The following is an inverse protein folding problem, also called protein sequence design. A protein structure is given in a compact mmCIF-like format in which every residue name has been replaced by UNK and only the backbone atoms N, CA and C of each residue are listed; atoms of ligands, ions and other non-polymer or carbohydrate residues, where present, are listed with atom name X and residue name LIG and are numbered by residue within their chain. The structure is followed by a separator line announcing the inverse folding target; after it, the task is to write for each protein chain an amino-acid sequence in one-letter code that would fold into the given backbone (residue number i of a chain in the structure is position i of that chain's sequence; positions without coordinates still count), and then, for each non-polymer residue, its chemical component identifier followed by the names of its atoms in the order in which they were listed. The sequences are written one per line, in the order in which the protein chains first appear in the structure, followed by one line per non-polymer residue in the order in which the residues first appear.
data_IF_055225270692
#
_entry.id   IF_055225270692
#
_cell.length_a   1.000
_cell.length_b   1.000
_cell.length_c   1.000
_cell.angle_alpha   90.00
_cell.angle_beta   90.00
_cell.angle_gamma   90.00
#
_symmetry.space_group_name_H-M   'P 1'
#
loop_
_entity.id
_entity.type
_entity.pdbx_description
1 polymer ?
#
# COMPACT_ATOMS: atom_id res chain seq x y z
N UNK A 1 16.61 -17.96 21.06
CA UNK A 1 16.87 -17.06 19.42
C UNK A 1 17.17 -15.50 19.56
N UNK A 2 18.60 -14.81 19.37
CA UNK A 2 18.60 -13.60 19.76
C UNK A 2 18.97 -13.08 18.37
N UNK A 3 19.13 -13.09 16.91
CA UNK A 3 20.23 -13.03 15.98
C UNK A 3 19.19 -11.91 15.48
N UNK A 4 18.15 -11.24 15.49
CA UNK A 4 17.81 -10.14 14.80
C UNK A 4 17.51 -8.88 15.17
N UNK A 5 18.65 -8.77 16.15
CA UNK A 5 18.87 -7.01 16.55
C UNK A 5 20.05 -6.44 16.08
N UNK A 6 20.32 -6.92 14.86
CA UNK A 6 21.66 -6.63 14.31
C UNK A 6 21.67 -6.19 12.80
N UNK A 7 20.13 -5.49 12.64
CA UNK A 7 20.20 -4.91 11.04
C UNK A 7 20.64 -3.90 11.06
N UNK A 8 21.41 -3.24 10.45
CA UNK A 8 21.65 -1.74 10.43
C UNK A 8 19.85 -0.70 9.86
N UNK A 9 19.56 -0.29 10.66
CA UNK A 9 18.82 0.55 10.92
C UNK A 9 18.41 1.37 9.21
N UNK A 10 17.50 1.10 8.62
CA UNK A 10 17.25 1.48 7.69
C UNK A 10 17.32 2.98 7.70
N UNK A 11 17.93 3.94 6.88
CA UNK A 11 18.66 5.53 7.13
C UNK A 11 17.24 6.55 6.70
N UNK A 12 17.00 7.50 7.55
CA UNK A 12 15.95 8.52 7.80
C UNK A 12 15.45 8.70 5.91
N UNK A 13 16.70 9.13 5.49
CA UNK A 13 16.92 9.45 3.89
C UNK A 13 16.31 7.95 3.06
N UNK A 14 16.41 7.01 3.18
CA UNK A 14 16.17 5.94 3.12
C UNK A 14 14.47 5.97 3.10
N UNK A 15 13.97 5.73 4.61
CA UNK A 15 12.23 5.59 4.78
C UNK A 15 11.74 6.81 3.90
N UNK A 16 12.38 7.51 3.52
CA UNK A 16 11.62 8.52 2.75
C UNK A 16 11.61 8.64 1.50
N UNK A 17 12.42 8.43 0.74
CA UNK A 17 12.87 7.63 -0.53
C UNK A 17 11.54 6.88 -0.86
N UNK A 18 11.70 5.92 -0.12
CA UNK A 18 10.79 4.71 -0.55
C UNK A 18 9.29 4.86 -0.27
N UNK A 19 9.46 6.23 0.80
CA UNK A 19 7.80 6.56 1.07
C UNK A 19 7.37 7.68 -0.20
N UNK A 20 8.22 8.26 -0.73
CA UNK A 20 7.76 9.35 -1.99
C UNK A 20 7.42 8.23 -3.17
N UNK A 21 8.17 7.58 -3.28
CA UNK A 21 8.42 6.13 -4.37
C UNK A 21 6.84 5.44 -4.15
N UNK A 22 6.82 5.01 -3.27
CA UNK A 22 5.92 4.23 -2.60
C UNK A 22 4.12 5.21 -3.47
N UNK A 23 4.89 6.25 -2.52
CA UNK A 23 3.21 7.40 -2.71
C UNK A 23 3.02 7.64 -4.42
N UNK A 24 4.13 7.85 -4.89
CA UNK A 24 3.79 7.97 -6.26
C UNK A 24 3.26 6.89 -7.38
N UNK A 25 3.66 6.08 -7.01
CA UNK A 25 3.25 4.56 -7.30
C UNK A 25 2.36 3.85 -7.49
N UNK A 26 1.24 4.65 -6.04
CA UNK A 26 0.38 4.22 -5.55
C UNK A 26 -0.88 5.46 -6.22
N UNK A 27 -0.19 6.90 -6.57
CA UNK A 27 -0.73 7.81 -7.26
C UNK A 27 -0.90 6.97 -8.78
N UNK A 28 0.13 7.03 -9.27
CA UNK A 28 0.05 6.81 -10.38
C UNK A 28 -1.13 5.10 -10.74
N UNK A 29 -0.96 4.08 -9.94
CA UNK A 29 -2.14 3.06 -9.97
C UNK A 29 -3.94 3.46 -9.65
N UNK A 30 -3.58 4.66 -8.90
CA UNK A 30 -5.45 5.13 -8.39
C UNK A 30 -5.56 5.94 -9.38
N UNK A 31 -4.89 6.66 -10.53
CA UNK A 31 -4.71 7.34 -11.72
C UNK A 31 -5.15 6.44 -12.81
N UNK A 32 -4.71 5.28 -12.76
CA UNK A 32 -4.65 4.29 -13.81
C UNK A 32 -6.10 3.67 -13.74
N UNK A 33 -6.80 2.91 -12.71
CA UNK A 33 -8.01 2.85 -12.21
C UNK A 33 -9.28 3.53 -12.75
N UNK A 34 -9.05 5.15 -12.95
CA UNK A 34 -10.21 6.02 -13.44
C UNK A 34 -9.69 6.49 -14.76
N UNK A 35 -8.58 6.53 -15.33
CA UNK A 35 -7.99 7.00 -16.32
C UNK A 35 -8.12 6.02 -17.58
N UNK A 36 -7.74 4.79 -17.45
CA UNK A 36 -7.58 3.79 -18.19
C UNK A 36 -9.01 3.39 -18.66
N UNK A 37 -9.50 3.54 -20.40
CA UNK A 37 -10.71 2.72 -20.54
C UNK A 37 -10.90 1.27 -20.24
N UNK A 38 -11.93 0.85 -19.34
CA UNK A 38 -11.97 -0.36 -18.76
C UNK A 38 -12.13 -1.42 -20.05
N UNK A 39 -10.73 -2.16 -20.54
CA UNK A 39 -10.39 -3.03 -21.34
C UNK A 39 -10.27 -4.52 -20.53
N UNK A 40 -11.39 -5.36 -21.32
CA UNK A 40 -11.52 -6.79 -20.65
C UNK A 40 -11.29 -6.77 -19.10
N UNK A 41 -12.92 -6.11 -18.52
CA UNK A 41 -13.10 -6.52 -16.77
C UNK A 41 -12.99 -8.23 -16.72
N UNK A 42 -12.70 -9.04 -17.30
CA UNK A 42 -12.52 -10.44 -17.71
C UNK A 42 -10.87 -11.01 -16.49
N UNK A 43 -10.20 -9.35 -16.27
CA UNK A 43 -9.21 -10.05 -15.79
C UNK A 43 -8.54 -9.79 -14.02
N UNK A 44 -10.49 -9.03 -13.72
CA UNK A 44 -10.09 -8.23 -12.20
C UNK A 44 -10.47 -9.58 -11.32
N UNK A 45 -9.53 -9.99 -10.48
CA UNK A 45 -9.88 -10.23 -9.01
C UNK A 45 -11.23 -10.13 -8.63
N UNK A 46 -12.02 -11.47 -7.98
CA UNK A 46 -13.46 -11.29 -7.17
C UNK A 46 -13.57 -9.58 -6.32
N UNK A 47 -12.48 -9.91 -5.83
CA UNK A 47 -11.67 -8.27 -4.68
C UNK A 47 -12.67 -7.06 -5.55
N UNK A 48 -11.50 -6.98 -6.50
CA UNK A 48 -11.34 -5.56 -7.89
C UNK A 48 -12.65 -5.26 -8.48
N UNK A 49 -13.53 -6.82 -8.57
CA UNK A 49 -14.56 -6.78 -9.26
C UNK A 49 -16.36 -6.29 -8.55
N UNK A 50 -15.61 -5.90 -6.93
CA UNK A 50 -16.52 -6.21 -5.69
C UNK A 50 -17.10 -4.90 -5.81
N UNK A 51 -16.21 -3.93 -6.49
CA UNK A 51 -17.00 -2.28 -6.39
C UNK A 51 -16.69 -1.83 -7.90
N UNK A 52 -17.20 -0.97 -8.74
CA UNK A 52 -16.70 0.00 -9.59
C UNK A 52 -15.24 0.70 -9.61
N UNK A 53 -14.32 0.54 -10.79
CA UNK A 53 -13.21 0.50 -10.83
C UNK A 53 -12.58 1.93 -10.39
N UNK A 54 -13.19 2.54 -10.70
CA UNK A 54 -13.07 4.64 -10.93
C UNK A 54 -13.11 4.70 -8.93
N UNK A 55 -13.95 3.77 -8.42
CA UNK A 55 -13.87 3.99 -7.16
C UNK A 55 -12.84 3.50 -6.33
N UNK A 56 -12.59 2.23 -6.51
CA UNK A 56 -10.89 2.28 -6.22
C UNK A 56 -9.92 2.68 -6.55
N UNK A 57 -9.63 3.78 -7.64
CA UNK A 57 -9.13 4.81 -7.87
C UNK A 57 -9.09 5.88 -7.03
N UNK A 58 -10.30 6.34 -6.68
CA UNK A 58 -10.65 7.59 -5.57
C UNK A 58 -10.10 6.99 -4.51
N UNK A 59 -10.62 5.92 -3.71
CA UNK A 59 -9.79 5.56 -2.52
C UNK A 59 -8.28 5.36 -2.77
N UNK A 60 -7.42 4.45 -3.30
CA UNK A 60 -6.10 4.46 -3.56
C UNK A 60 -5.71 6.09 -3.25
N UNK A 61 -6.66 7.43 -4.34
CA UNK A 61 -5.75 8.33 -4.71
C UNK A 61 -6.03 9.57 -3.02
N UNK A 62 -7.52 9.05 -2.77
CA UNK A 62 -7.86 10.02 -0.85
C UNK A 62 -6.36 9.12 0.14
N UNK A 63 -6.01 8.06 -0.36
CA UNK A 63 -5.04 7.54 0.91
C UNK A 63 -3.57 8.03 0.33
N UNK A 64 -3.30 8.67 -0.61
CA UNK A 64 -2.17 9.10 -0.80
C UNK A 64 -2.51 10.44 -0.31
N UNK A 65 -3.39 10.76 -0.77
CA UNK A 65 -3.62 12.44 -0.57
C UNK A 65 -3.26 12.48 1.25
N UNK A 66 -4.14 11.56 2.01
CA UNK A 66 -3.88 11.87 3.85
C UNK A 66 -2.57 11.64 3.61
N UNK A 67 -1.89 10.69 3.23
CA UNK A 67 -0.55 10.38 3.76
C UNK A 67 0.49 11.27 3.62
N UNK A 68 0.12 12.05 2.27
CA UNK A 68 1.24 12.92 1.70
C UNK A 68 0.75 14.59 2.46
N UNK A 69 -0.58 14.39 2.75
CA UNK A 69 -0.83 15.74 3.95
C UNK A 69 -0.04 15.52 5.07
N UNK A 70 -0.72 14.38 5.68
CA UNK A 70 -0.10 14.00 7.06
C UNK A 70 2.08 14.09 7.05
N UNK A 71 2.49 13.71 6.20
CA UNK A 71 4.29 14.12 6.47
C UNK A 71 4.37 15.80 5.89
N UNK A 72 3.61 16.46 5.09
CA UNK A 72 3.59 17.74 4.64
C UNK A 72 3.73 18.40 6.14
N UNK A 73 2.61 18.40 6.59
CA UNK A 73 2.04 19.25 7.36
C UNK A 73 2.62 18.81 9.15
N UNK A 74 3.29 17.60 9.14
CA UNK A 74 4.46 16.94 10.31
C UNK A 74 3.00 16.61 11.32
N UNK A 75 2.03 16.08 10.58
CA UNK A 75 0.62 15.41 11.51
C UNK A 75 1.21 13.91 11.21
N UNK A 76 1.88 13.62 11.66
CA UNK A 76 2.25 11.78 11.77
C UNK A 76 1.42 11.04 11.75
N UNK A 77 0.18 11.32 12.79
CA UNK A 77 -0.85 10.34 12.59
C UNK A 77 -2.09 10.58 11.18
N UNK A 78 -2.17 10.97 10.21
CA UNK A 78 -2.08 11.44 9.06
C UNK A 78 -1.41 10.30 8.12
N UNK A 79 0.08 10.72 8.67
CA UNK A 79 0.92 9.88 7.58
C UNK A 79 0.76 8.36 7.88
N UNK A 80 0.54 7.64 9.01
CA UNK A 80 -0.15 6.73 9.11
C UNK A 80 -1.29 5.91 8.71
N UNK A 81 -2.16 6.54 9.08
CA UNK A 81 -3.95 6.43 8.39
C UNK A 81 -3.74 6.32 6.95
N UNK A 82 -3.00 6.76 6.01
CA UNK A 82 -3.21 6.87 4.55
C UNK A 82 -2.31 5.72 4.34
N UNK A 83 -0.98 5.41 4.79
CA UNK A 83 -0.12 4.50 4.43
C UNK A 83 -1.05 3.01 5.18
N UNK A 84 -1.69 2.49 6.52
CA UNK A 84 -2.60 1.68 6.55
C UNK A 84 -3.31 1.28 5.68
N UNK A 85 -4.25 2.35 4.98
CA UNK A 85 -5.44 2.49 4.16
C UNK A 85 -4.79 1.83 2.69
N UNK A 86 -3.20 2.33 2.56
CA UNK A 86 -2.94 1.63 0.72
C UNK A 86 -2.89 0.17 1.50
N UNK A 87 -1.96 -0.17 2.44
CA UNK A 87 -1.06 -1.54 3.40
C UNK A 87 -2.73 -2.47 2.44
N UNK A 88 -3.62 -1.44 3.49
CA UNK A 88 -5.53 -2.37 3.18
C UNK A 88 -6.09 -3.02 1.90
N UNK A 89 -6.01 -1.74 0.91
CA UNK A 89 -6.53 -2.05 -0.44
C UNK A 89 -5.34 -3.24 -1.13
N UNK A 90 -4.08 -2.80 -1.39
CA UNK A 90 -3.19 -3.93 -2.05
C UNK A 90 -3.52 -5.36 -1.45
N UNK A 91 -3.39 -5.12 0.02
CA UNK A 91 -3.66 -6.70 0.81
C UNK A 91 -4.85 -7.48 0.15
N UNK A 92 -5.85 -6.26 0.33
CA UNK A 92 -7.14 -7.09 0.18
C UNK A 92 -7.22 -7.79 -1.93
N UNK A 93 -6.58 -6.44 -2.39
CA UNK A 93 -6.16 -7.56 -3.77
C UNK A 93 -5.19 -8.62 -3.99
N UNK A 94 -4.37 -8.53 -3.45
CA UNK A 94 -3.59 -9.59 -3.48
C UNK A 94 -4.50 -11.24 -2.94
N UNK A 95 -4.87 -10.96 -1.82
CA UNK A 95 -5.82 -11.75 -1.35
C UNK A 95 -6.80 -12.85 -2.60
N UNK A 96 -7.05 -11.32 -3.12
CA UNK A 96 -8.57 -12.14 -4.10
C UNK A 96 -7.75 -12.68 -5.17
N UNK A 97 -6.85 -12.22 -5.59
CA UNK A 97 -5.76 -12.56 -6.61
C UNK A 97 -4.99 -14.00 -6.51
N UNK A 98 -5.01 -14.06 -5.12
CA UNK A 98 -4.30 -15.45 -4.91
C UNK A 98 -6.01 -16.16 -4.86
N UNK A 99 -6.72 -16.23 -4.14
CA UNK A 99 -7.82 -16.82 -4.08
C UNK A 99 -8.24 -17.47 -5.80
N UNK A 100 -8.40 -16.35 -6.74
CA UNK A 100 -9.01 -16.79 -7.96
C UNK A 100 -7.53 -17.79 -9.09
N UNK A 101 -6.36 -17.73 -8.71
CA UNK A 101 -5.48 -18.42 -8.67
C UNK A 101 -5.79 -19.72 -8.24
N UNK A 102 -5.88 -20.28 -7.00
CA UNK A 102 -6.39 -21.25 -6.03
C UNK A 102 -7.39 -21.90 -6.84
N UNK A 103 -8.89 -20.88 -6.83
CA UNK A 103 -9.83 -21.60 -7.38
C UNK A 103 -9.67 -22.03 -8.91
N UNK A 104 -8.95 -22.05 -9.83
CA UNK A 104 -8.49 -22.04 -10.74
C UNK A 104 -7.85 -23.18 -11.24
N UNK A 105 -7.48 -24.03 -10.10
CA UNK A 105 -6.37 -24.92 -9.83
C UNK A 105 -5.11 -24.95 -10.73
N UNK A 106 -4.31 -23.55 -11.14
CA UNK A 106 -3.83 -23.52 -11.73
C UNK A 106 -2.35 -23.08 -10.69
N UNK A 107 -1.13 -23.87 -11.08
CA UNK A 107 0.32 -23.25 -10.09
C UNK A 107 0.45 -21.74 -10.94
N UNK A 108 0.17 -21.05 -12.12
CA UNK A 108 0.81 -20.18 -12.44
C UNK A 108 -0.54 -19.18 -12.64
N UNK A 109 -0.32 -17.68 -12.30
CA UNK A 109 -1.15 -16.81 -12.07
C UNK A 109 -0.59 -15.74 -10.77
N UNK A 110 0.44 -16.41 -9.80
CA UNK A 110 0.43 -15.69 -8.87
C UNK A 110 1.45 -14.41 -8.66
N UNK A 111 2.08 -14.01 -9.82
CA UNK A 111 2.64 -12.81 -9.73
C UNK A 111 2.17 -10.92 -9.83
N UNK A 112 1.08 -11.28 -10.28
CA UNK A 112 0.50 -10.04 -9.49
C UNK A 112 -0.32 -10.26 -7.99
N UNK A 113 -0.71 -11.07 -7.58
CA UNK A 113 -0.72 -11.09 -6.18
C UNK A 113 -0.28 -10.83 -5.35
N UNK A 114 1.38 -11.31 -6.03
CA UNK A 114 2.68 -11.60 -4.84
C UNK A 114 3.44 -10.13 -5.49
N UNK A 115 2.59 -9.51 -6.39
CA UNK A 115 3.24 -7.67 -6.50
C UNK A 115 2.14 -7.09 -5.16
N UNK A 116 0.64 -7.11 -5.27
CA UNK A 116 0.21 -6.55 -4.52
C UNK A 116 0.42 -6.59 -3.13
N UNK A 117 0.89 -7.99 -3.13
CA UNK A 117 1.34 -8.31 -1.64
C UNK A 117 2.49 -7.43 -1.07
N UNK A 118 3.54 -7.43 -2.03
CA UNK A 118 4.59 -6.70 -2.07
C UNK A 118 4.73 -5.31 -1.52
N UNK A 119 3.92 -4.69 -2.37
CA UNK A 119 2.95 -2.66 -2.14
C UNK A 119 2.57 -3.16 -0.61
N UNK A 120 1.95 -4.21 -0.58
CA UNK A 120 0.52 -3.92 0.82
C UNK A 120 2.09 -4.23 1.94
N UNK A 121 3.12 -5.02 2.00
CA UNK A 121 4.16 -4.92 3.17
C UNK A 121 4.78 -3.29 3.22
N UNK A 122 5.10 -3.34 2.08
CA UNK A 122 5.61 -1.74 1.86
C UNK A 122 5.17 -0.87 2.72
N UNK A 123 3.81 -0.85 2.38
CA UNK A 123 3.20 0.72 2.75
C UNK A 123 2.65 -0.30 4.94
N UNK A 124 2.50 -1.05 4.50
CA UNK A 124 2.74 -1.12 6.18
C UNK A 124 3.97 -0.86 7.09
N UNK A 125 4.95 -1.59 6.51
CA UNK A 125 6.20 -1.06 7.28
C UNK A 125 6.39 0.56 7.08
N UNK A 126 5.99 1.05 6.02
CA UNK A 126 5.85 2.71 6.40
C UNK A 126 4.76 3.28 7.30
N UNK A 127 3.60 2.56 7.30
CA UNK A 127 3.12 3.28 8.37
C UNK A 127 3.30 3.18 9.63
N UNK A 128 4.07 1.56 9.96
CA UNK A 128 5.07 1.12 11.35
C UNK A 128 6.09 2.08 11.64
N UNK A 129 7.05 2.84 10.49
CA UNK A 129 7.72 4.14 10.61
C UNK A 129 6.96 5.37 10.92
N UNK A 130 5.98 5.91 10.59
CA UNK A 130 5.23 6.57 10.54
C UNK A 130 4.72 6.98 12.10
N UNK A 131 4.38 5.69 12.23
CA UNK A 131 3.84 5.90 13.90
C UNK A 131 5.18 5.81 14.92
N UNK A 132 6.59 5.49 14.83
CA UNK A 132 7.21 5.25 15.70
C UNK A 132 7.39 6.68 15.78
N UNK A 133 7.68 7.77 14.65
CA UNK A 133 7.87 9.23 14.66
C UNK A 133 7.02 9.71 15.08
N UNK A 134 5.80 9.19 15.00
CA UNK A 134 4.16 10.01 15.68
C UNK A 134 4.59 10.00 17.89
N UNK A 135 4.93 8.78 17.67
CA UNK A 135 5.10 8.32 19.06
C UNK A 135 6.33 8.96 19.86
N UNK A 136 7.21 8.77 19.08
CA UNK A 136 8.42 9.47 19.55
C UNK A 136 7.79 11.08 19.93
N UNK A 137 6.90 11.57 18.87
CA UNK A 137 6.93 13.12 19.32
C UNK A 137 5.79 13.48 20.52
N UNK A 138 5.33 12.44 20.69
CA UNK A 138 4.38 12.83 21.79
C UNK A 138 4.72 11.91 23.06
N UNK A 139 6.10 11.31 23.13
CA UNK A 139 6.83 10.83 24.30
C UNK A 139 8.06 11.58 24.36
N UNK A 140 8.93 12.66 24.50
CA UNK A 140 9.97 12.98 24.46
C UNK A 140 10.18 12.60 25.73
N UNK A 141 11.62 12.04 25.72
CA UNK A 141 12.29 11.13 26.38
C UNK A 141 13.58 11.97 27.23
#
# INVERSE_FOLDING_TARGET
MTWWRGGAGISASLTAVLAAVALAAAAISGADYILLPPGDARLLSDVEAAIPLDDWGIYILAAVSIATAGAVLDRWWLTVLGHAALAGVYGAFAIGVFLTVLDAGTLFGYRPGAHRFCLATLHAVLAASAWRRWDDARTPT
#
